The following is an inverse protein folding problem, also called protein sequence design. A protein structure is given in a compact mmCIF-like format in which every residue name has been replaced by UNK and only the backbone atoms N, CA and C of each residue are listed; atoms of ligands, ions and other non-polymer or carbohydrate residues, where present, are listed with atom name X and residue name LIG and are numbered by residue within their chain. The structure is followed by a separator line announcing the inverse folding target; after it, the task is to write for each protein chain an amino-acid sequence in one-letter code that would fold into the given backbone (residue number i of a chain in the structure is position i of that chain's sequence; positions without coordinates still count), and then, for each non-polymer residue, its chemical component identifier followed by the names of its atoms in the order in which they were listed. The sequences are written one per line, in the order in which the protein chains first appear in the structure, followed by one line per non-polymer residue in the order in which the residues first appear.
data_IF_568456259419
#
_entry.id   IF_568456259419
#
_cell.length_a   1.000
_cell.length_b   1.000
_cell.length_c   1.000
_cell.angle_alpha   90.00
_cell.angle_beta   90.00
_cell.angle_gamma   90.00
#
_symmetry.space_group_name_H-M   'P 1'
#
loop_
_entity.id
_entity.type
_entity.pdbx_description
1 polymer ?
#
# COMPACT_ATOMS: atom_id res chain seq x y z
N UNK A 1 3.35 6.68 -9.14
CA UNK A 1 3.41 7.38 -8.33
C UNK A 1 4.74 8.05 -7.58
N UNK A 2 5.76 7.68 -7.81
CA UNK A 2 7.43 7.71 -7.42
C UNK A 2 7.23 9.18 -7.05
N UNK A 3 6.70 10.22 -7.33
CA UNK A 3 6.69 11.69 -6.55
C UNK A 3 5.92 11.34 -5.51
N UNK A 4 4.92 10.80 -5.47
CA UNK A 4 4.19 10.41 -4.15
C UNK A 4 5.28 9.77 -3.15
N UNK A 5 5.70 9.27 -2.66
CA UNK A 5 6.87 8.38 -2.38
C UNK A 5 7.95 9.84 -2.10
N UNK A 6 8.22 10.52 -2.78
CA UNK A 6 9.41 11.42 -2.52
C UNK A 6 9.07 12.20 -1.65
N UNK A 7 7.64 13.29 -1.89
CA UNK A 7 7.06 13.29 -0.86
C UNK A 7 6.47 12.92 0.40
N UNK A 8 6.84 11.39 0.43
CA UNK A 8 6.46 10.82 1.80
C UNK A 8 7.81 10.90 2.55
N UNK A 9 8.87 10.45 1.82
CA UNK A 9 10.08 10.66 2.24
C UNK A 9 10.65 12.04 3.06
N UNK A 10 10.29 13.27 1.86
CA UNK A 10 10.69 14.31 2.52
C UNK A 10 10.19 14.69 4.02
N UNK A 11 8.47 14.40 3.80
CA UNK A 11 7.51 14.69 4.65
C UNK A 11 7.66 13.99 6.29
N UNK A 12 8.02 12.58 6.01
CA UNK A 12 9.01 12.01 7.12
C UNK A 12 10.01 12.42 7.77
N UNK A 13 10.73 13.00 7.09
CA UNK A 13 12.05 13.34 7.24
C UNK A 13 12.29 14.42 8.09
N UNK A 14 11.21 15.22 6.98
CA UNK A 14 11.04 16.83 7.95
C UNK A 14 10.63 17.00 8.98
N UNK A 15 10.32 15.90 9.51
CA UNK A 15 9.38 15.75 10.55
C UNK A 15 10.12 15.38 11.88
N UNK A 16 11.24 15.19 11.64
CA UNK A 16 12.81 15.05 12.73
C UNK A 16 13.13 16.39 12.59
N UNK A 17 13.13 17.34 11.73
CA UNK A 17 13.47 18.42 12.15
C UNK A 17 13.26 19.86 12.52
N UNK A 18 11.87 20.22 11.93
CA UNK A 18 10.73 21.12 12.45
C UNK A 18 10.04 20.96 13.24
N UNK A 19 9.27 22.07 13.86
CA UNK A 19 8.12 21.62 14.31
C UNK A 19 6.50 20.77 13.58
N UNK A 20 5.77 19.99 13.99
CA UNK A 20 4.71 19.35 13.78
C UNK A 20 4.06 20.32 12.83
N UNK A 21 4.17 21.67 13.43
CA UNK A 21 3.08 22.57 13.32
C UNK A 21 3.11 23.18 11.14
N UNK A 22 4.38 23.34 11.19
CA UNK A 22 5.36 23.42 9.87
C UNK A 22 4.92 22.21 8.48
N UNK A 23 4.48 20.74 9.10
CA UNK A 23 4.07 20.10 8.47
C UNK A 23 2.60 20.26 7.79
N UNK A 24 1.25 21.10 8.42
CA UNK A 24 0.02 21.42 8.07
C UNK A 24 0.48 22.26 7.36
N UNK A 25 1.53 23.88 7.68
CA UNK A 25 2.03 24.91 6.90
C UNK A 25 2.13 24.96 5.79
N UNK A 26 3.54 24.06 5.43
CA UNK A 26 3.68 24.16 4.26
C UNK A 26 2.91 23.35 3.19
N UNK A 27 2.62 22.09 3.04
CA UNK A 27 1.13 21.87 2.52
C UNK A 27 -0.07 22.55 1.91
N UNK A 28 -0.40 23.15 2.99
CA UNK A 28 -1.22 24.19 2.93
C UNK A 28 -1.32 25.18 2.22
N UNK A 29 0.16 25.92 2.00
CA UNK A 29 0.69 26.89 1.35
C UNK A 29 0.51 26.51 -0.63
N UNK A 30 1.37 25.79 -0.56
CA UNK A 30 1.43 24.69 -1.70
C UNK A 30 0.33 24.22 -2.38
N UNK A 31 -0.66 23.94 -1.32
CA UNK A 31 -2.39 23.61 -2.32
C UNK A 31 -2.89 25.13 -2.69
N UNK A 32 -2.53 26.30 -1.73
CA UNK A 32 -3.41 27.45 -2.25
C UNK A 32 -2.82 27.56 -3.51
N UNK A 33 -1.21 27.56 -3.66
CA UNK A 33 -0.82 27.69 -4.73
C UNK A 33 -1.42 26.90 -5.88
N UNK A 34 -1.48 25.59 -5.67
CA UNK A 34 -1.55 25.14 -6.83
C UNK A 34 -3.44 25.21 -7.77
N UNK A 35 -4.21 25.42 -6.31
CA UNK A 35 -5.50 25.85 -6.94
C UNK A 35 -5.68 27.27 -7.78
N UNK A 36 -4.28 28.00 -7.15
CA UNK A 36 -4.90 29.04 -8.16
C UNK A 36 -4.26 29.33 -9.28
N UNK A 37 -2.70 28.22 -9.66
CA UNK A 37 -2.51 27.69 -11.26
C UNK A 37 -3.48 27.00 -11.98
N UNK A 38 -4.65 26.08 -11.43
CA UNK A 38 -5.51 25.43 -11.56
C UNK A 38 -6.89 26.31 -12.02
N UNK A 39 -6.49 27.39 -11.48
CA UNK A 39 -7.84 28.42 -11.91
C UNK A 39 -7.42 29.12 -13.49
N UNK A 40 -6.47 29.68 -13.44
CA UNK A 40 -5.48 30.24 -14.34
C UNK A 40 -5.35 29.25 -15.52
N UNK A 41 -5.01 28.33 -15.40
CA UNK A 41 -4.47 27.23 -16.29
C UNK A 41 -5.18 26.27 -16.71
N UNK A 42 -6.32 25.32 -15.87
CA UNK A 42 -7.14 24.55 -16.57
C UNK A 42 -8.16 25.06 -17.30
N UNK A 43 -8.20 24.72 -18.70
CA UNK A 43 -9.11 24.76 -19.40
C UNK A 43 -10.72 24.44 -18.69
N UNK A 44 -11.27 24.99 -19.42
CA UNK A 44 -12.99 24.13 -18.81
C UNK A 44 -13.07 23.12 -19.31
N UNK A 45 -13.46 21.88 -18.36
CA UNK A 45 -13.69 20.71 -19.26
C UNK A 45 -15.16 20.71 -19.31
N UNK A 46 -15.81 20.65 -20.78
CA UNK A 46 -17.27 20.36 -20.65
C UNK A 46 -17.70 18.71 -20.14
N UNK A 47 -18.81 18.74 -19.03
CA UNK A 47 -19.18 17.55 -18.22
C UNK A 47 -19.95 17.11 -19.39
N UNK A 48 -19.55 15.77 -19.11
CA UNK A 48 -20.16 14.72 -19.92
C UNK A 48 -21.70 14.66 -19.39
N UNK A 49 -22.33 14.73 -20.24
CA UNK A 49 -23.84 14.64 -19.53
C UNK A 49 -24.74 13.49 -19.59
N UNK A 50 -23.44 12.55 -19.82
CA UNK A 50 -23.91 11.44 -20.02
C UNK A 50 -23.93 10.22 -18.11
N UNK A 51 -25.15 10.55 -17.46
CA UNK A 51 -25.39 9.94 -16.41
C UNK A 51 -24.72 8.99 -15.86
N UNK A 52 -23.72 9.46 -15.07
CA UNK A 52 -22.46 8.58 -14.78
C UNK A 52 -23.33 7.77 -14.17
N UNK A 53 -23.75 6.08 -14.51
CA UNK A 53 -24.03 5.00 -13.78
C UNK A 53 -22.69 3.99 -13.22
N UNK A 54 -22.34 4.59 -12.11
CA UNK A 54 -21.63 3.51 -11.22
C UNK A 54 -21.83 2.67 -10.40
N UNK A 55 -21.42 1.64 -10.40
CA UNK A 55 -21.86 0.20 -9.98
C UNK A 55 -21.01 -0.21 -8.87
N UNK A 56 -20.75 0.28 -8.30
CA UNK A 56 -19.45 0.03 -7.04
C UNK A 56 -19.80 -0.79 -6.50
N UNK A 57 -21.07 -1.23 -5.94
CA UNK A 57 -21.29 -2.62 -4.99
C UNK A 57 -20.99 -3.88 -6.04
N UNK A 58 -22.10 -3.73 -7.43
CA UNK A 58 -22.01 -4.82 -8.34
C UNK A 58 -20.09 -5.06 -8.57
N UNK A 59 -19.32 -4.27 -8.82
CA UNK A 59 -18.21 -4.36 -9.11
C UNK A 59 -16.88 -4.94 -7.54
N UNK A 60 -17.59 -4.96 -6.54
CA UNK A 60 -17.19 -4.91 -5.39
C UNK A 60 -17.92 -6.61 -4.69
N UNK A 61 -18.85 -6.61 -4.87
CA UNK A 61 -19.13 -7.68 -4.16
C UNK A 61 -19.87 -9.16 -5.28
N UNK A 62 -20.28 -8.58 -6.81
CA UNK A 62 -20.77 -9.43 -7.53
C UNK A 62 -19.97 -10.23 -8.87
N UNK A 63 -19.36 -9.09 -9.33
CA UNK A 63 -18.33 -8.95 -10.32
C UNK A 63 -16.75 -10.27 -9.79
N UNK A 64 -16.31 -10.67 -11.07
CA UNK A 64 -14.74 -12.12 -10.90
C UNK A 64 -14.15 -11.36 -10.20
N UNK A 65 -13.89 -9.39 -9.86
CA UNK A 65 -12.80 -9.13 -9.03
C UNK A 65 -13.04 -9.38 -7.54
N UNK A 66 -13.84 -9.83 -7.08
CA UNK A 66 -13.69 -9.62 -5.64
C UNK A 66 -12.83 -10.18 -4.79
N UNK A 67 -12.21 -11.39 -5.36
CA UNK A 67 -11.04 -11.83 -4.76
C UNK A 67 -9.77 -10.88 -4.58
N UNK A 68 -9.75 -9.95 -5.62
CA UNK A 68 -8.50 -9.17 -5.78
C UNK A 68 -9.19 -7.79 -4.94
N UNK A 69 -10.52 -7.80 -4.69
CA UNK A 69 -10.72 -6.32 -3.07
C UNK A 69 -10.81 -7.10 -2.26
N UNK A 70 -11.20 -8.26 -2.10
CA UNK A 70 -10.91 -8.91 -0.71
C UNK A 70 -9.25 -9.30 -0.66
N UNK A 71 -8.45 -9.35 -1.13
CA UNK A 71 -7.00 -9.42 -1.31
C UNK A 71 -6.19 -8.18 -0.75
N UNK A 72 -7.07 -6.93 -1.57
CA UNK A 72 -6.48 -5.28 -1.37
C UNK A 72 -6.74 -5.05 0.03
N UNK A 73 -7.67 -5.57 0.45
CA UNK A 73 -8.00 -5.15 1.86
C UNK A 73 -7.83 -5.89 3.06
N UNK A 74 -7.53 -7.20 2.93
CA UNK A 74 -6.39 -7.85 3.98
C UNK A 74 -5.39 -7.06 3.77
N UNK A 75 -4.54 -7.06 2.84
CA UNK A 75 -2.83 -6.84 2.28
C UNK A 75 -3.14 -5.24 3.34
N UNK A 76 -3.93 -4.87 2.93
CA UNK A 76 -3.92 -2.95 3.72
C UNK A 76 -3.96 -2.78 5.07
N UNK A 77 -5.41 -3.90 5.19
CA UNK A 77 -5.34 -4.48 6.80
C UNK A 77 -3.83 -4.63 8.15
N UNK A 78 -3.51 -5.48 7.53
CA UNK A 78 -2.15 -6.38 8.00
C UNK A 78 -1.62 -4.97 7.86
N UNK A 79 -0.51 -4.55 6.93
CA UNK A 79 0.24 -3.66 6.47
C UNK A 79 0.29 -2.72 7.59
N UNK A 80 -1.03 -2.06 7.38
CA UNK A 80 -1.18 -0.23 8.21
C UNK A 80 -1.18 -0.93 9.84
N UNK A 81 -2.12 -1.98 10.35
CA UNK A 81 -1.73 -2.57 11.45
C UNK A 81 -0.54 -2.67 12.19
N UNK A 82 0.69 -2.96 11.20
CA UNK A 82 1.89 -3.12 12.03
C UNK A 82 2.63 -1.57 11.20
N UNK A 83 2.35 -0.67 10.22
CA UNK A 83 3.23 0.22 9.85
C UNK A 83 2.93 1.87 10.45
N UNK A 84 1.43 1.89 11.27
CA UNK A 84 1.30 2.76 12.06
C UNK A 84 1.82 2.69 13.52
N UNK A 85 1.91 1.83 14.16
CA UNK A 85 2.68 1.59 15.63
C UNK A 85 4.23 1.06 15.29
N UNK A 86 4.78 1.43 14.26
CA UNK A 86 6.30 1.18 14.15
C UNK A 86 6.88 2.59 14.86
N UNK A 87 6.81 4.01 15.17
CA UNK A 87 7.25 4.59 15.40
C UNK A 87 7.15 4.42 17.08
N UNK A 88 5.65 4.10 17.57
CA UNK A 88 5.85 3.65 18.99
C UNK A 88 6.42 2.48 19.39
N UNK A 89 6.55 1.05 18.59
CA UNK A 89 7.64 0.48 18.86
C UNK A 89 9.21 0.94 18.81
N UNK A 90 9.85 1.72 18.23
CA UNK A 90 11.03 2.05 18.23
C UNK A 90 10.98 3.08 19.52
N UNK A 91 9.76 3.95 20.33
CA UNK A 91 10.56 4.65 21.34
C UNK A 91 10.58 3.23 22.52
N UNK A 92 9.80 2.42 22.50
CA UNK A 92 9.61 1.13 23.46
C UNK A 92 10.83 0.27 23.64
N UNK A 93 11.59 0.08 22.28
CA UNK A 93 12.49 -0.64 22.13
C UNK A 93 13.53 -0.52 21.99
N UNK A 94 14.00 0.88 21.70
CA UNK A 94 14.78 1.51 21.52
C UNK A 94 15.25 2.98 21.81
N UNK A 95 13.89 3.55 22.83
CA UNK A 95 14.13 4.76 23.57
C UNK A 95 14.21 5.63 22.62
N UNK A 96 13.89 5.26 21.42
CA UNK A 96 14.11 6.33 20.00
C UNK A 96 13.71 8.04 20.24
N UNK A 97 14.09 8.83 20.55
CA UNK A 97 13.49 10.50 20.02
C UNK A 97 12.88 10.26 18.66
N UNK A 98 12.53 11.93 18.25
CA UNK A 98 11.43 12.05 16.94
C UNK A 98 12.74 11.83 15.90
N UNK A 99 13.43 12.76 15.76
CA UNK A 99 14.69 12.40 14.62
C UNK A 99 14.98 11.11 14.05
N UNK A 100 15.61 10.06 15.23
CA UNK A 100 15.66 8.80 14.99
C UNK A 100 14.42 8.26 14.84
N UNK A 101 13.13 8.21 15.44
CA UNK A 101 12.27 7.72 14.57
C UNK A 101 11.89 8.04 13.06
N UNK A 102 12.23 9.28 12.31
CA UNK A 102 12.03 9.50 11.48
C UNK A 102 12.93 9.57 9.97
N UNK A 103 14.33 9.55 10.67
CA UNK A 103 15.54 8.67 10.01
C UNK A 103 14.99 7.40 9.72
N UNK A 104 14.67 6.42 10.64
CA UNK A 104 14.44 4.97 10.39
C UNK A 104 12.88 4.84 9.52
N UNK A 105 12.07 6.03 9.71
CA UNK A 105 10.96 5.44 8.88
C UNK A 105 10.75 6.25 7.14
N UNK A 106 11.67 6.82 7.33
CA UNK A 106 12.21 7.29 6.05
C UNK A 106 12.62 6.03 4.78
N UNK A 107 13.71 5.12 5.59
CA UNK A 107 14.15 3.83 4.85
C UNK A 107 13.17 3.21 4.69
N UNK A 108 11.57 3.06 5.05
CA UNK A 108 10.44 2.87 4.65
C UNK A 108 10.41 3.52 3.07
N UNK A 109 10.51 4.65 3.30
CA UNK A 109 9.71 5.34 1.90
C UNK A 109 10.85 4.75 0.84
N UNK A 110 12.36 4.96 1.01
CA UNK A 110 13.15 5.01 0.20
C UNK A 110 13.00 3.13 -0.64
N UNK A 111 12.82 2.11 0.45
CA UNK A 111 12.22 1.22 -0.34
C UNK A 111 11.30 1.21 -1.16
N UNK A 112 10.13 1.68 -0.84
CA UNK A 112 9.06 2.10 -1.36
C UNK A 112 9.63 2.69 -2.98
N UNK A 113 10.37 3.51 -2.93
CA UNK A 113 10.34 4.06 -4.48
C UNK A 113 11.54 3.00 -4.93
N UNK A 114 12.03 1.98 -4.80
CA UNK A 114 13.05 0.99 -5.05
C UNK A 114 11.51 0.06 -5.43
N UNK A 115 10.71 -0.21 -4.56
CA UNK A 115 10.37 -1.48 -4.76
C UNK A 115 8.91 -1.14 -5.73
N UNK A 116 8.58 0.31 -5.99
CA UNK A 116 7.41 0.57 -7.49
C UNK A 116 8.06 0.05 -8.78
N UNK A 117 9.27 0.24 -8.50
CA UNK A 117 9.68 0.25 -10.29
C UNK A 117 10.71 -1.03 -10.20
N UNK A 118 10.81 -1.79 -9.23
CA UNK A 118 11.38 -3.36 -9.13
C UNK A 118 9.62 -4.03 -9.53
N UNK A 119 9.04 -3.52 -8.86
CA UNK A 119 7.77 -4.45 -8.97
C UNK A 119 6.92 -4.16 -10.07
N UNK A 120 6.96 -3.29 -11.00
CA UNK A 120 6.41 -3.27 -11.91
C UNK A 120 7.11 -4.17 -13.17
N UNK A 121 8.23 -4.03 -12.93
CA UNK A 121 9.50 -4.92 -13.95
C UNK A 121 8.68 -6.27 -13.89
N UNK A 122 8.93 -6.82 -12.26
CA UNK A 122 8.53 -8.11 -12.20
C UNK A 122 7.17 -8.69 -12.44
N UNK A 123 6.18 -7.56 -12.03
CA UNK A 123 4.72 -7.79 -12.60
C UNK A 123 4.26 -8.43 -14.00
N UNK A 124 5.44 -7.52 -14.88
CA UNK A 124 5.51 -7.81 -16.05
C UNK A 124 6.41 -8.92 -16.62
N UNK A 125 7.62 -9.20 -16.27
CA UNK A 125 8.37 -10.18 -16.60
C UNK A 125 7.79 -11.62 -16.38
N UNK A 126 7.46 -11.87 -14.61
CA UNK A 126 7.31 -12.92 -13.66
C UNK A 126 5.96 -12.89 -13.42
N UNK A 127 5.05 -12.19 -13.93
CA UNK A 127 3.49 -12.62 -14.04
C UNK A 127 3.19 -11.56 -12.30
N UNK A 128 1.86 -11.12 -12.79
CA UNK A 128 1.37 -10.12 -11.22
C UNK A 128 1.05 -10.69 -9.99
N UNK A 129 0.62 -12.22 -10.34
CA UNK A 129 0.41 -13.01 -9.03
C UNK A 129 1.14 -13.35 -8.32
N UNK A 130 2.74 -13.67 -8.78
CA UNK A 130 3.93 -14.34 -8.17
C UNK A 130 4.80 -12.59 -7.55
N UNK A 131 4.20 -11.79 -8.41
CA UNK A 131 5.44 -10.47 -7.97
C UNK A 131 4.24 -10.05 -6.43
N UNK A 132 2.77 -10.31 -6.78
CA UNK A 132 2.20 -9.85 -5.16
C UNK A 132 2.73 -10.80 -4.03
N UNK A 133 2.55 -12.20 -4.50
CA UNK A 133 2.78 -13.46 -3.63
C UNK A 133 4.57 -13.09 -2.96
N UNK A 134 5.44 -12.87 -4.00
CA UNK A 134 6.81 -12.61 -3.45
C UNK A 134 7.02 -11.23 -2.44
N UNK A 135 5.95 -10.63 -2.73
CA UNK A 135 5.85 -8.91 -1.95
C UNK A 135 5.15 -9.75 -0.63
N UNK A 136 4.10 -10.12 -1.02
CA UNK A 136 3.58 -10.91 0.74
C UNK A 136 4.33 -11.36 1.83
N UNK A 137 5.14 -12.29 1.18
CA UNK A 137 5.90 -13.14 1.39
C UNK A 137 7.66 -12.46 2.05
N UNK A 138 7.68 -11.33 1.73
CA UNK A 138 8.93 -10.17 2.06
C UNK A 138 8.36 -9.66 3.45
N UNK A 139 6.88 -9.10 3.07
CA UNK A 139 6.42 -8.51 4.64
C UNK A 139 6.11 -10.34 5.43
N UNK A 140 6.16 -10.51 5.53
CA UNK A 140 6.13 -12.15 6.03
C UNK A 140 7.47 -12.24 6.97
N UNK A 141 8.51 -11.85 6.27
CA UNK A 141 10.17 -12.41 6.42
C UNK A 141 10.42 -11.11 7.51
N UNK A 142 9.98 -9.65 6.96
CA UNK A 142 10.15 -8.50 7.40
C UNK A 142 9.56 -8.30 8.97
N UNK A 143 8.31 -8.85 8.88
CA UNK A 143 7.13 -8.86 10.22
C UNK A 143 8.02 -9.74 11.49
N UNK A 144 8.53 -11.05 10.82
CA UNK A 144 9.38 -11.59 11.68
C UNK A 144 10.59 -10.99 12.35
N UNK A 145 11.53 -10.44 11.50
CA UNK A 145 12.74 -10.14 11.33
C UNK A 145 12.45 -8.94 12.43
N UNK A 146 11.46 -8.05 12.70
CA UNK A 146 11.04 -7.08 13.75
C UNK A 146 10.90 -8.06 14.76
N UNK A 147 10.21 -8.72 15.49
CA UNK A 147 10.46 -9.67 16.95
C UNK A 147 11.74 -9.71 17.37
N UNK A 148 13.22 -10.19 16.69
CA UNK A 148 14.62 -10.51 16.50
C UNK A 148 15.14 -9.23 16.56
N UNK A 149 14.69 -7.88 16.07
CA UNK A 149 15.95 -7.26 15.52
C UNK A 149 16.63 -6.03 16.87
N UNK A 150 17.60 -6.26 16.81
CA UNK A 150 18.61 -5.99 18.38
C UNK A 150 19.28 -4.80 18.08
N UNK A 151 19.44 -4.40 16.79
CA UNK A 151 20.23 -3.75 16.16
C UNK A 151 19.86 -2.55 15.43
N UNK A 152 20.36 -1.21 15.59
CA UNK A 152 20.17 0.24 14.58
C UNK A 152 20.53 -0.77 12.66
N UNK A 153 21.10 -0.89 12.69
CA UNK A 153 21.53 -1.29 11.35
C UNK A 153 20.70 -2.60 10.61
N UNK A 154 20.62 -3.15 11.73
CA UNK A 154 19.46 -4.56 11.16
C UNK A 154 17.92 -4.00 11.05
N UNK A 155 17.18 -2.52 11.84
CA UNK A 155 16.27 -1.99 12.03
C UNK A 155 15.74 -1.68 10.67
N UNK A 156 17.17 -0.51 10.04
CA UNK A 156 17.37 0.36 8.66
C UNK A 156 16.73 -0.64 7.79
N UNK A 157 17.75 -2.26 7.15
CA UNK A 157 17.48 -2.59 6.43
C UNK A 157 16.01 -3.38 6.70
N UNK A 158 15.75 -3.73 7.94
CA UNK A 158 14.26 -4.31 8.05
C UNK A 158 13.38 -3.43 7.31
N UNK A 159 13.37 -2.25 7.52
CA UNK A 159 12.59 -0.88 7.40
C UNK A 159 12.10 -0.98 5.20
N UNK A 160 14.05 -1.08 4.61
CA UNK A 160 14.37 -0.45 4.13
C UNK A 160 13.32 -1.76 2.94
N UNK A 161 13.32 -3.11 3.40
CA UNK A 161 13.25 -4.12 2.86
C UNK A 161 11.53 -4.05 3.15
N UNK A 162 10.70 -3.64 4.01
CA UNK A 162 9.62 -3.81 4.28
C UNK A 162 8.91 -3.30 3.72
N UNK A 163 9.14 -1.61 3.48
CA UNK A 163 8.59 -0.73 2.07
C UNK A 163 8.82 -0.87 1.25
N UNK A 164 10.00 -1.87 0.50
CA UNK A 164 10.10 -2.44 -0.93
C UNK A 164 9.03 -3.74 -1.52
N UNK A 165 8.86 -4.59 -0.24
CA UNK A 165 7.88 -5.58 -0.26
C UNK A 165 6.31 -5.14 -0.32
N UNK A 166 6.01 -4.11 0.72
CA UNK A 166 4.55 -2.98 0.40
C UNK A 166 4.83 -3.14 -1.17
N UNK A 167 5.44 -2.33 -2.18
CA UNK A 167 5.45 -1.92 -3.19
C UNK A 167 5.47 -2.43 -4.15
N UNK A 168 6.41 -3.62 -3.86
CA UNK A 168 6.22 -4.53 -4.87
C UNK A 168 5.28 -5.46 -5.18
N UNK A 169 4.32 -5.71 -3.52
CA UNK A 169 2.99 -6.06 -3.66
C UNK A 169 1.83 -5.29 -4.47
N UNK A 170 2.00 -3.91 -3.70
CA UNK A 170 1.40 -2.50 -4.31
C UNK A 170 1.02 -2.77 -5.58
N UNK A 171 2.39 -2.50 -6.19
CA UNK A 171 2.63 -2.61 -7.94
C UNK A 171 1.53 -3.55 -8.51
N UNK A 172 1.98 -4.83 -8.31
CA UNK A 172 1.34 -5.76 -8.55
C UNK A 172 -0.31 -6.02 -8.50
N UNK A 173 -0.36 -5.72 -7.62
CA UNK A 173 -2.11 -5.34 -7.57
C UNK A 173 -2.58 -4.11 -8.54
N UNK A 174 -1.91 -3.02 -8.23
CA UNK A 174 -2.23 -1.76 -9.48
C UNK A 174 -2.44 -2.06 -10.96
N UNK A 175 -1.44 -3.46 -11.22
CA UNK A 175 -1.47 -3.85 -12.92
C UNK A 175 -2.68 -4.59 -12.71
N UNK A 176 -2.69 -5.88 -11.62
CA UNK A 176 -4.23 -6.50 -12.07
C UNK A 176 -5.69 -5.46 -12.27
N UNK A 177 -5.59 -4.77 -11.73
CA UNK A 177 -6.31 -3.65 -11.89
C UNK A 177 -6.96 -2.67 -13.15
N UNK A 178 -5.29 -2.79 -14.60
CA UNK A 178 -5.50 -2.24 -15.66
C UNK A 178 -6.37 -3.09 -16.07
N UNK A 179 -5.89 -5.01 -15.80
CA UNK A 179 -6.50 -5.61 -16.94
C UNK A 179 -8.27 -6.27 -16.65
N UNK A 180 -8.81 -5.24 -15.58
CA UNK A 180 -10.17 -4.95 -15.38
C UNK A 180 -11.13 -4.70 -16.84
N UNK A 181 -11.60 -5.63 -17.34
CA UNK A 181 -12.63 -4.62 -18.50
C UNK A 181 -12.53 -3.74 -18.98
N UNK A 182 -13.20 -2.54 -19.56
CA UNK A 182 -13.15 -0.81 -19.75
C UNK A 182 -14.12 -0.45 -19.17
N UNK A 183 -15.37 -1.14 -18.95
CA UNK A 183 -16.43 -0.83 -18.72
C UNK A 183 -16.78 -0.63 -16.90
N UNK A 184 -15.66 -1.53 -16.40
CA UNK A 184 -15.68 -1.10 -14.88
C UNK A 184 -14.10 -1.15 -13.89
N UNK A 185 -13.26 -0.63 -15.19
CA UNK A 185 -12.14 -0.16 -14.88
C UNK A 185 -12.04 0.58 -13.61
N UNK A 186 -13.03 1.82 -14.31
CA UNK A 186 -12.79 2.88 -13.16
C UNK A 186 -13.13 3.06 -11.85
N UNK A 187 -14.71 2.19 -11.55
CA UNK A 187 -14.63 1.39 -10.04
C UNK A 187 -13.57 0.73 -9.51
N UNK A 188 -12.89 0.20 -10.26
CA UNK A 188 -11.88 -1.26 -9.92
C UNK A 188 -10.83 -0.16 -9.22
N UNK A 189 -10.55 1.03 -10.06
CA UNK A 189 -9.16 1.43 -9.63
C UNK A 189 -9.33 2.52 -8.58
N UNK A 190 -11.09 3.13 -8.59
CA UNK A 190 -11.32 3.70 -7.12
C UNK A 190 -11.57 2.87 -5.54
N UNK A 191 -11.76 1.18 -6.53
CA UNK A 191 -12.67 0.77 -4.94
C UNK A 191 -10.94 0.46 -4.33
N UNK A 192 -9.79 0.52 -5.33
CA UNK A 192 -8.59 -0.35 -4.57
C UNK A 192 -8.08 0.92 -3.31
N UNK A 193 -8.29 2.58 -3.77
CA UNK A 193 -8.01 3.35 -2.66
C UNK A 193 -8.99 3.49 -2.02
N UNK A 194 -10.53 3.78 -2.09
CA UNK A 194 -11.18 3.61 -0.94
C UNK A 194 -11.68 2.12 0.13
N UNK A 195 -11.04 1.13 -0.55
CA UNK A 195 -10.83 0.14 0.18
C UNK A 195 -9.51 -0.07 1.35
N UNK A 196 -8.34 0.12 0.54
CA UNK A 196 -6.87 0.29 1.63
C UNK A 196 -7.24 1.81 2.51
N UNK A 197 -7.78 2.34 2.51
CA UNK A 197 -7.94 3.85 3.38
C UNK A 197 -8.69 2.92 4.37
N UNK A 198 -9.85 2.49 4.00
CA UNK A 198 -10.73 2.24 5.11
C UNK A 198 -10.50 0.84 5.73
N UNK A 199 -9.63 -0.05 5.33
CA UNK A 199 -8.82 -1.36 5.74
C UNK A 199 -7.65 -1.09 6.39
N UNK A 200 -7.20 0.33 6.04
CA UNK A 200 -5.86 1.07 6.70
C UNK A 200 -6.76 1.83 8.71
N UNK A 201 -7.63 2.18 7.93
CA UNK A 201 -7.93 2.99 9.73
C UNK A 201 -8.61 2.08 10.59
N UNK A 202 -9.00 0.77 9.88
CA UNK A 202 -9.38 -0.59 10.92
C UNK A 202 -8.68 -0.93 11.34
N UNK A 203 -7.56 -1.44 10.51
CA UNK A 203 -6.09 -2.18 10.66
C UNK A 203 -4.93 -1.57 11.68
N UNK A 204 -5.39 -0.60 11.74
CA UNK A 204 -4.47 0.84 12.65
C UNK A 204 -4.89 0.76 14.01
N UNK A 205 -6.53 0.64 13.77
CA UNK A 205 -7.56 0.78 15.41
C UNK A 205 -7.72 -0.47 16.03
N UNK A 206 -7.66 -1.56 15.29
CA UNK A 206 -7.85 -3.17 15.79
C UNK A 206 -6.00 -3.36 16.35
N UNK A 207 -5.23 -3.17 15.95
CA UNK A 207 -3.69 -3.67 16.37
C UNK A 207 -3.23 -2.38 17.59
N UNK A 208 -3.88 -1.45 17.63
CA UNK A 208 -3.86 -0.40 19.01
C UNK A 208 -3.65 -1.02 20.31
N UNK A 209 -5.11 -1.97 20.28
CA UNK A 209 -5.45 -3.27 21.25
C UNK A 209 -4.59 -3.51 21.91
N UNK A 210 -3.73 -4.43 20.67
CA UNK A 210 -2.91 -5.37 20.86
C UNK A 210 -1.49 -5.08 21.22
N UNK A 211 -1.14 -3.84 20.88
CA UNK A 211 0.27 -3.40 21.07
C UNK A 211 0.58 -2.49 22.19
N UNK A 212 -0.66 -2.43 22.69
CA UNK A 212 -0.64 -1.70 24.21
C UNK A 212 -0.08 -2.71 25.33
N UNK A 213 -0.48 -3.98 24.71
CA UNK A 213 0.03 -5.42 25.77
C UNK A 213 1.74 -6.08 25.24
N UNK A 214 1.48 -6.09 23.82
CA UNK A 214 3.03 -6.67 23.39
C UNK A 214 3.35 -6.45 22.24
N UNK A 215 4.04 -5.97 21.89
CA UNK A 215 5.15 -5.99 20.55
C UNK A 215 5.64 -6.88 19.57
N UNK A 216 5.98 -7.92 20.40
CA UNK A 216 6.27 -9.10 19.88
C UNK A 216 5.24 -10.20 19.24
N UNK A 217 4.34 -10.20 20.29
CA UNK A 217 3.36 -11.15 20.21
C UNK A 217 2.62 -10.33 18.92
N UNK A 218 1.97 -9.13 19.01
CA UNK A 218 1.55 -8.68 17.76
C UNK A 218 2.43 -9.13 16.43
N UNK A 219 3.82 -8.66 16.33
CA UNK A 219 4.51 -9.12 15.29
C UNK A 219 4.19 -10.23 14.66
N UNK A 220 4.02 -11.38 15.33
CA UNK A 220 4.21 -12.89 15.25
C UNK A 220 2.53 -13.09 14.71
N UNK A 221 1.61 -12.29 15.25
CA UNK A 221 0.32 -12.22 14.58
C UNK A 221 0.51 -12.13 13.51
N UNK A 222 0.71 -10.66 13.52
CA UNK A 222 0.50 -10.33 11.76
C UNK A 222 1.30 -10.73 10.44
N UNK A 223 2.37 -11.41 11.14
CA UNK A 223 3.22 -12.28 10.54
C UNK A 223 2.61 -13.38 9.87
N UNK A 224 1.68 -14.32 10.95
CA UNK A 224 1.25 -15.34 10.58
C UNK A 224 -0.09 -15.08 9.38
N UNK A 225 -0.83 -13.90 9.64
CA UNK A 225 -1.60 -13.30 8.84
C UNK A 225 -1.24 -12.88 7.50
N UNK A 226 0.25 -12.60 7.64
CA UNK A 226 0.96 -12.10 5.55
C UNK A 226 1.02 -13.21 5.08
N UNK A 227 1.66 -14.81 5.90
CA UNK A 227 1.86 -16.27 5.47
C UNK A 227 0.69 -16.97 4.56
N UNK A 228 -0.52 -16.53 5.68
CA UNK A 228 -1.69 -16.81 5.45
C UNK A 228 -2.06 -16.46 4.06
N UNK A 229 -1.53 -15.16 4.05
CA UNK A 229 -2.21 -14.28 2.95
C UNK A 229 -1.48 -14.53 1.58
N UNK A 230 -0.13 -14.84 1.40
CA UNK A 230 0.88 -15.14 0.59
C UNK A 230 0.42 -16.98 0.23
N UNK A 231 -0.09 -18.00 1.00
CA UNK A 231 -0.54 -19.26 0.45
C UNK A 231 -1.59 -19.07 -0.28
N UNK A 232 -2.73 -18.16 -0.38
CA UNK A 232 -4.07 -18.16 -0.61
C UNK A 232 -4.17 -17.16 -1.80
N UNK A 233 -2.41 -16.47 -2.00
CA UNK A 233 -2.68 -15.36 -2.91
C UNK A 233 -2.89 -15.68 -4.46
N UNK A 234 -2.52 -16.92 -4.78
CA UNK A 234 -2.96 -17.47 -5.78
C UNK A 234 -4.02 -18.18 -5.89
N UNK A 235 -5.41 -18.03 -5.12
CA UNK A 235 -6.67 -18.71 -5.33
C UNK A 235 -7.18 -17.29 -5.48
N UNK A 236 -7.36 -16.60 -4.38
CA UNK A 236 -7.95 -14.40 -4.03
C UNK A 236 -7.50 -14.18 -5.73
N UNK A 237 -6.09 -14.23 -6.26
CA UNK A 237 -6.07 -13.29 -7.26
C UNK A 237 -6.23 -14.26 -8.44
N UNK A 238 -6.82 -15.32 -8.38
CA UNK A 238 -6.86 -15.93 -9.87
C UNK A 238 -8.50 -15.52 -10.85
N UNK A 239 -7.80 -14.96 -11.92
CA UNK A 239 -9.16 -14.41 -12.57
C UNK A 239 -9.67 -15.78 -13.28
N UNK A 240 -11.48 -15.89 -13.01
CA UNK A 240 -11.88 -16.76 -13.90
C UNK A 240 -11.36 -16.18 -16.02
N UNK A 241 -10.40 -17.12 -16.30
CA UNK A 241 -10.84 -17.28 -17.48
C UNK A 241 -10.86 -15.81 -18.88
N UNK A 242 -9.43 -14.95 -19.01
CA UNK A 242 -9.81 -14.55 -20.23
C UNK A 242 -9.32 -15.67 -21.51
N UNK A 243 -8.80 -16.78 -21.11
CA UNK A 243 -8.83 -17.81 -21.53
C UNK A 243 -10.20 -18.59 -23.10
N UNK A 244 -11.37 -17.52 -23.04
CA UNK A 244 -12.32 -18.20 -23.41
C UNK A 244 -12.36 -17.60 -24.69
N UNK A 245 -11.42 -16.13 -25.14
CA UNK A 245 -12.13 -15.36 -26.02
C UNK A 245 -10.92 -16.02 -27.39
N UNK A 246 -9.91 -16.45 -26.93
CA UNK A 246 -9.17 -16.82 -28.10
C UNK A 246 -9.56 -18.37 -29.16
N UNK A 247 -10.52 -18.87 -29.21
CA UNK A 247 -10.34 -20.41 -28.93
C UNK A 247 -11.35 -19.90 -30.68
N UNK A 248 -12.36 -19.27 -30.28
CA UNK A 248 -13.99 -18.75 -31.46
C UNK A 248 -13.09 -18.24 -32.57
N UNK A 249 -12.29 -17.48 -32.53
CA UNK A 249 -12.10 -17.06 -33.91
C UNK A 249 -11.06 -18.48 -35.20
N UNK A 250 -11.06 -19.14 -34.70
CA UNK A 250 -10.61 -19.80 -35.88
C UNK A 250 -11.21 -21.21 -36.20
N UNK A 251 -12.72 -21.01 -36.61
CA UNK A 251 -13.52 -21.72 -37.24
C UNK A 251 -14.11 -21.33 -38.42
#
# INVERSE_FOLDING_TARGET
FSITFASSVTGVFLSGLVDWRWMFFIPSFGSAVVVVLAIIFLPSIEREQNGFKSNYFRVLFKDEGRGVFAYIFLVAFIYSGIYSWLGVFFVHKFGMNQLWISLSLTSIGLGGIVGELTGGIFADKKGRITTATCGVLLLFVTTVGFVYVSSFLVLGLLLLLHGLAWTINHSALSTILTDFPSHIRAEATSLNSSLRFISGGIGTAVTGFWVARDFNNTFLVYAFLFMLLGIITRIMLRRPTADKVVVQEVL
#
